data_IF_154026719853
#
_entry.id   IF_154026719853
#
_cell.length_a   1.000
_cell.length_b   1.000
_cell.length_c   1.000
_cell.angle_alpha   90.00
_cell.angle_beta   90.00
_cell.angle_gamma   90.00
#
_symmetry.space_group_name_H-M   'P 1'
#
loop_
_entity.id
_entity.type
_entity.pdbx_description
1 polymer ?
#
# COMPACT_ATOMS: atom_id res chain seq x y z
N UNK A 1 24.64 -7.50 -5.10
CA UNK A 1 23.53 -7.43 -4.71
C UNK A 1 22.82 -8.58 -5.54
N UNK A 2 22.14 -9.77 -5.08
CA UNK A 2 21.21 -10.12 -5.77
C UNK A 2 19.98 -9.37 -5.88
N UNK A 3 19.18 -9.21 -7.18
CA UNK A 3 18.59 -8.81 -7.73
C UNK A 3 17.02 -10.16 -6.96
N UNK A 4 15.99 -9.55 -6.26
CA UNK A 4 15.09 -10.48 -5.58
C UNK A 4 14.12 -11.22 -6.45
N UNK A 5 13.82 -12.20 -6.42
CA UNK A 5 13.40 -13.15 -7.39
C UNK A 5 11.69 -12.49 -7.54
N UNK A 6 11.32 -11.55 -6.50
CA UNK A 6 9.94 -10.86 -7.24
C UNK A 6 10.41 -9.73 -8.04
N UNK A 7 11.42 -8.66 -7.56
CA UNK A 7 11.77 -7.84 -8.86
C UNK A 7 12.36 -8.13 -10.18
N UNK A 8 12.65 -9.11 -10.22
CA UNK A 8 12.72 -9.85 -11.50
C UNK A 8 11.47 -10.49 -12.61
N UNK A 9 10.48 -10.90 -11.69
CA UNK A 9 9.09 -11.04 -11.57
C UNK A 9 8.67 -9.60 -12.61
N UNK A 10 8.60 -8.27 -11.64
CA UNK A 10 8.25 -7.44 -11.63
C UNK A 10 8.86 -6.69 -13.13
N UNK A 11 9.69 -6.49 -13.13
CA UNK A 11 10.92 -6.86 -14.42
C UNK A 11 10.31 -7.22 -15.93
N UNK A 12 9.41 -8.53 -15.55
CA UNK A 12 9.21 -8.64 -16.74
C UNK A 12 7.95 -8.22 -17.33
N UNK A 13 6.68 -8.59 -15.99
CA UNK A 13 5.80 -8.42 -16.13
C UNK A 13 5.04 -7.42 -16.39
N UNK A 14 5.66 -6.38 -15.63
CA UNK A 14 4.91 -4.85 -15.99
C UNK A 14 4.99 -4.43 -17.02
N UNK A 15 6.47 -4.70 -18.17
CA UNK A 15 6.57 -4.04 -19.83
C UNK A 15 5.24 -4.88 -20.29
N UNK A 16 5.05 -6.59 -20.07
CA UNK A 16 4.58 -7.29 -21.10
C UNK A 16 3.28 -6.64 -20.98
N UNK A 17 2.77 -5.97 -19.80
CA UNK A 17 0.90 -5.13 -19.66
C UNK A 17 1.20 -4.21 -20.49
N UNK A 18 1.52 -3.63 -21.14
CA UNK A 18 1.67 -2.23 -21.87
C UNK A 18 1.56 -2.95 -23.08
N UNK A 19 1.69 -4.20 -23.45
CA UNK A 19 1.82 -4.87 -25.15
C UNK A 19 0.70 -5.43 -25.30
N UNK A 20 -0.08 -5.69 -27.01
CA UNK A 20 -1.08 -6.07 -27.31
C UNK A 20 -0.81 -8.28 -26.61
N UNK A 21 -2.12 -8.64 -26.40
CA UNK A 21 -2.43 -9.92 -25.98
C UNK A 21 -1.46 -10.61 -26.62
N UNK A 22 -1.30 -10.33 -28.44
CA UNK A 22 -0.66 -11.63 -28.94
C UNK A 22 0.75 -11.55 -29.26
N UNK A 23 0.90 -10.21 -28.30
CA UNK A 23 2.56 -9.90 -28.38
C UNK A 23 3.47 -10.79 -26.93
N UNK A 24 2.98 -10.53 -25.90
CA UNK A 24 2.88 -10.74 -24.36
C UNK A 24 3.52 -12.20 -24.26
N UNK A 25 3.19 -13.02 -24.69
CA UNK A 25 3.86 -14.07 -24.71
C UNK A 25 5.13 -14.41 -25.00
N UNK A 26 5.19 -14.13 -26.65
CA UNK A 26 6.49 -13.89 -26.84
C UNK A 26 7.64 -13.41 -26.39
N UNK A 27 6.84 -11.67 -25.70
CA UNK A 27 7.85 -10.70 -24.70
C UNK A 27 8.68 -11.65 -23.46
N UNK A 28 7.42 -12.44 -22.89
CA UNK A 28 7.72 -13.17 -21.66
C UNK A 28 8.80 -14.22 -22.03
N UNK A 29 8.71 -15.36 -23.22
CA UNK A 29 9.71 -16.18 -23.26
C UNK A 29 10.73 -15.62 -23.82
N UNK A 30 11.02 -14.44 -24.30
CA UNK A 30 12.24 -13.84 -24.58
C UNK A 30 13.25 -13.50 -23.21
N UNK A 31 12.10 -12.78 -22.45
CA UNK A 31 12.53 -12.33 -21.20
C UNK A 31 13.38 -13.36 -20.25
N UNK A 32 12.30 -14.15 -20.37
CA UNK A 32 12.78 -15.58 -19.41
C UNK A 32 13.47 -16.40 -19.79
N UNK A 33 14.26 -16.25 -20.96
CA UNK A 33 15.25 -17.34 -21.17
C UNK A 33 16.21 -17.62 -20.30
N UNK A 34 15.86 -19.10 -20.17
CA UNK A 34 17.01 -19.68 -18.83
C UNK A 34 16.64 -19.77 -17.98
N UNK A 35 15.36 -19.23 -17.25
CA UNK A 35 14.63 -19.15 -16.08
C UNK A 35 13.28 -19.42 -16.46
N UNK A 36 13.14 -21.29 -16.57
CA UNK A 36 11.76 -21.72 -16.46
C UNK A 36 10.59 -21.38 -15.69
N UNK A 37 10.95 -21.31 -14.02
CA UNK A 37 10.24 -20.99 -13.22
C UNK A 37 10.00 -19.09 -13.13
N UNK A 38 10.72 -18.69 -13.30
CA UNK A 38 10.12 -17.07 -13.94
C UNK A 38 9.16 -16.97 -15.25
N UNK A 39 9.26 -17.74 -15.80
CA UNK A 39 8.51 -17.53 -16.81
C UNK A 39 6.85 -18.67 -16.28
N UNK A 40 6.91 -19.41 -15.88
CA UNK A 40 5.74 -20.34 -15.50
C UNK A 40 4.89 -19.06 -14.12
N UNK A 41 6.07 -18.07 -13.57
CA UNK A 41 5.11 -17.02 -12.47
C UNK A 41 4.72 -15.80 -13.19
N UNK A 42 5.28 -15.69 -14.36
CA UNK A 42 4.99 -14.42 -15.41
C UNK A 42 3.50 -14.87 -15.92
N UNK A 43 3.33 -16.24 -16.22
CA UNK A 43 2.33 -16.47 -17.23
C UNK A 43 1.47 -16.76 -16.51
N UNK A 44 1.77 -17.06 -15.41
CA UNK A 44 0.32 -17.18 -14.41
C UNK A 44 -0.09 -16.24 -13.84
N UNK A 45 0.39 -15.51 -13.55
CA UNK A 45 0.10 -13.64 -13.09
C UNK A 45 -0.13 -13.16 -14.11
N UNK A 46 0.13 -13.00 -16.04
CA UNK A 46 -1.09 -12.79 -16.31
C UNK A 46 -2.58 -13.59 -16.89
N UNK A 47 -1.81 -14.74 -16.71
CA UNK A 47 -3.67 -15.71 -17.05
C UNK A 47 -4.47 -14.72 -16.06
N UNK A 48 -4.37 -14.59 -14.35
CA UNK A 48 -4.79 -13.63 -13.56
C UNK A 48 -5.53 -12.84 -14.42
N UNK A 49 -4.55 -11.53 -14.54
CA UNK A 49 -5.53 -10.50 -15.30
C UNK A 49 -5.97 -11.04 -16.71
N UNK A 50 -5.99 -11.54 -16.97
CA UNK A 50 -6.62 -11.36 -18.32
C UNK A 50 -7.90 -12.27 -18.46
N UNK A 51 -7.94 -12.94 -17.31
CA UNK A 51 -9.43 -13.81 -16.85
C UNK A 51 -10.48 -12.61 -16.10
N UNK A 52 -9.60 -11.42 -15.59
CA UNK A 52 -10.15 -10.59 -14.75
C UNK A 52 -10.53 -9.40 -15.84
N UNK A 53 -10.44 -9.25 -16.69
CA UNK A 53 -11.13 -8.08 -17.36
C UNK A 53 -10.76 -6.97 -18.04
N UNK A 54 -9.56 -6.63 -17.85
CA UNK A 54 -8.35 -5.08 -17.89
C UNK A 54 -8.60 -4.27 -17.70
N UNK A 55 -9.59 -3.84 -16.68
CA UNK A 55 -9.94 -2.31 -15.82
C UNK A 55 -8.77 -1.95 -14.70
N UNK A 56 -7.89 -3.15 -14.36
CA UNK A 56 -6.84 -2.92 -13.69
C UNK A 56 -5.68 -2.25 -13.16
N UNK A 57 -5.34 -1.42 -14.96
CA UNK A 57 -3.97 -0.81 -14.87
C UNK A 57 -3.36 0.69 -14.01
N UNK A 58 -4.76 0.71 -13.36
CA UNK A 58 -4.28 2.03 -12.44
C UNK A 58 -4.43 2.21 -11.10
N UNK A 59 -2.82 1.75 -10.97
CA UNK A 59 -2.19 2.22 -9.05
C UNK A 59 -2.41 1.67 -8.06
N UNK A 60 -1.68 1.19 -7.33
CA UNK A 60 -1.33 1.18 -5.67
C UNK A 60 0.53 0.91 -5.40
N UNK A 61 1.01 1.85 -5.23
CA UNK A 61 2.08 1.50 -4.05
C UNK A 61 3.04 3.19 -3.89
N UNK A 62 2.69 3.40 -2.50
CA UNK A 62 4.13 3.86 -2.23
C UNK A 62 5.16 3.09 -1.66
N UNK A 63 6.39 3.40 -1.79
CA UNK A 63 7.60 3.10 -1.28
C UNK A 63 8.41 3.76 -0.17
N UNK A 64 8.42 3.86 0.62
CA UNK A 64 9.23 5.01 1.88
C UNK A 64 10.55 5.28 1.46
N UNK A 65 11.13 4.58 0.47
CA UNK A 65 12.96 4.66 0.87
C UNK A 65 13.33 5.15 -0.80
N UNK A 66 12.77 5.56 -1.58
CA UNK A 66 12.91 6.62 -2.53
C UNK A 66 12.36 7.85 -3.43
N UNK A 67 12.66 8.93 -3.03
CA UNK A 67 12.57 9.65 -4.00
C UNK A 67 12.25 9.32 -5.72
N UNK A 68 11.69 9.65 -6.88
CA UNK A 68 12.23 9.15 -8.11
C UNK A 68 13.31 10.12 -8.37
N UNK A 69 13.94 9.51 -8.96
CA UNK A 69 14.68 10.67 -9.51
C UNK A 69 14.58 11.27 -10.58
N UNK A 70 14.48 12.37 -10.49
CA UNK A 70 14.18 13.69 -11.28
C UNK A 70 12.96 14.40 -11.86
N UNK A 71 12.79 15.51 -11.99
CA UNK A 71 11.81 16.09 -11.87
C UNK A 71 10.77 16.38 -11.30
N UNK A 72 11.28 17.22 -10.16
CA UNK A 72 10.51 18.05 -9.67
C UNK A 72 9.26 19.06 -10.23
N UNK A 73 7.54 18.62 -10.38
CA UNK A 73 7.14 19.90 -10.54
C UNK A 73 6.25 19.49 -9.03
N UNK A 74 6.13 20.49 -8.26
CA UNK A 74 5.71 20.61 -6.55
C UNK A 74 3.59 20.48 -7.47
N UNK A 75 3.45 19.44 -6.67
CA UNK A 75 1.56 19.06 -6.82
C UNK A 75 0.91 20.46 -5.99
N UNK A 76 0.32 21.44 -6.94
CA UNK A 76 -0.33 22.39 -6.15
C UNK A 76 -1.17 21.92 -4.48
N UNK A 77 -1.24 20.64 -4.69
CA UNK A 77 -2.27 20.00 -3.33
C UNK A 77 -1.46 19.75 -2.20
N UNK A 78 0.11 19.97 -2.67
CA UNK A 78 1.14 19.11 -1.40
C UNK A 78 0.95 20.71 0.25
N UNK A 79 0.83 20.24 0.77
CA UNK A 79 1.00 20.62 2.18
C UNK A 79 2.49 20.71 3.16
N UNK A 80 2.75 22.67 3.21
CA UNK A 80 3.99 23.13 3.08
C UNK A 80 4.67 22.97 5.02
N UNK A 81 5.95 22.92 4.92
CA UNK A 81 6.43 22.44 6.39
C UNK A 81 5.94 24.14 7.36
N UNK A 82 5.34 23.61 8.16
CA UNK A 82 4.60 24.65 9.07
C UNK A 82 3.30 24.51 9.11
N UNK A 83 2.52 24.51 7.85
CA UNK A 83 1.09 24.29 8.14
C UNK A 83 0.39 23.49 9.28
N UNK A 84 -0.72 24.11 9.47
CA UNK A 84 -1.47 23.62 10.96
C UNK A 84 -2.92 22.69 10.22
N UNK A 85 -2.70 21.49 10.83
CA UNK A 85 -4.47 20.49 10.60
C UNK A 85 -4.57 20.19 11.98
N UNK A 86 -5.46 21.37 12.35
CA UNK A 86 -6.46 21.08 14.14
C UNK A 86 -4.86 20.71 14.92
N UNK A 87 -4.67 20.16 15.42
CA UNK A 87 -3.31 20.56 16.44
C UNK A 87 -2.58 19.92 15.85
N UNK A 88 -2.38 19.74 14.84
CA UNK A 88 -0.88 18.88 14.19
C UNK A 88 -0.07 19.72 13.34
N UNK A 89 0.73 20.27 13.86
CA UNK A 89 1.62 20.95 12.55
C UNK A 89 3.33 20.05 12.18
N UNK A 90 2.60 20.18 10.08
CA UNK A 90 3.13 19.40 9.60
C UNK A 90 4.87 19.84 9.33
N UNK A 91 5.91 18.80 9.34
CA UNK A 91 7.21 19.11 9.34
C UNK A 91 7.79 18.63 8.35
N UNK A 92 7.08 17.73 7.41
CA UNK A 92 7.97 17.13 6.11
C UNK A 92 6.82 15.73 5.40
N UNK A 93 7.14 16.10 4.60
CA UNK A 93 6.39 15.17 3.43
C UNK A 93 7.31 13.64 3.52
N UNK A 94 6.33 12.74 3.99
CA UNK A 94 6.88 11.31 3.99
C UNK A 94 6.77 10.95 2.64
N UNK A 95 6.19 11.14 1.95
CA UNK A 95 6.10 10.78 0.81
C UNK A 95 4.39 10.57 0.03
N UNK A 96 4.02 10.97 -1.09
CA UNK A 96 2.84 10.30 -1.79
C UNK A 96 2.21 9.59 -2.85
N UNK A 97 0.95 9.52 -3.31
CA UNK A 97 0.80 8.38 -4.02
C UNK A 97 -0.83 8.39 -4.83
N UNK A 98 -1.34 7.38 -5.16
CA UNK A 98 -2.82 7.96 -5.97
C UNK A 98 -3.82 8.27 -4.69
N UNK A 99 -3.57 7.92 -3.49
CA UNK A 99 -4.61 7.94 -2.05
C UNK A 99 -4.48 8.98 -1.56
N UNK A 100 -3.41 10.23 -1.70
CA UNK A 100 -3.18 11.21 -0.36
C UNK A 100 -1.65 11.25 -0.77
N UNK A 101 -0.99 12.30 0.37
CA UNK A 101 0.10 12.27 0.54
C UNK A 101 0.14 11.77 2.22
N UNK A 102 1.48 11.09 3.14
CA UNK A 102 1.50 11.35 4.18
C UNK A 102 2.90 11.72 4.45
N UNK A 103 2.46 12.90 5.75
CA UNK A 103 3.47 14.01 6.19
C UNK A 103 3.58 13.14 7.97
N UNK A 104 4.93 13.59 7.97
CA UNK A 104 5.90 13.80 9.18
C UNK A 104 5.11 14.96 10.32
N UNK A 105 4.20 14.90 10.82
CA UNK A 105 3.81 15.89 11.81
C UNK A 105 4.06 15.87 13.33
N UNK A 106 4.02 17.57 13.98
CA UNK A 106 4.15 17.25 15.33
C UNK A 106 2.36 17.55 15.99
N UNK A 107 2.29 16.72 16.99
CA UNK A 107 0.96 17.58 18.15
C UNK A 107 1.77 18.39 18.74
N UNK A 108 0.85 20.15 18.13
CA UNK A 108 1.59 21.26 18.77
C UNK A 108 0.23 22.26 19.30
N UNK A 109 0.12 21.51 20.69
CA UNK A 109 -1.37 21.87 21.30
C UNK A 109 -1.00 22.06 23.05
N UNK A 110 0.77 22.19 22.88
CA UNK A 110 1.54 22.68 24.59
C UNK A 110 1.18 21.76 25.55
N UNK A 111 0.75 20.73 25.57
CA UNK A 111 0.14 19.20 26.30
C UNK A 111 1.39 18.33 26.20
N UNK A 112 2.20 17.44 25.01
CA UNK A 112 3.13 16.82 24.78
C UNK A 112 3.03 17.16 23.43
N UNK A 113 4.52 17.29 22.94
CA UNK A 113 5.24 17.03 21.53
C UNK A 113 5.48 15.65 21.22
N UNK A 114 4.24 15.16 20.17
CA UNK A 114 4.58 13.53 20.00
C UNK A 114 4.13 13.67 18.49
N UNK A 115 5.01 13.08 17.85
CA UNK A 115 5.48 12.58 16.21
C UNK A 115 4.32 11.81 15.96
N UNK A 116 3.96 11.84 14.71
CA UNK A 116 2.61 11.63 14.00
C UNK A 116 2.98 11.40 12.39
N UNK A 117 1.97 10.18 12.28
CA UNK A 117 2.03 9.78 10.48
C UNK A 117 0.70 10.74 10.35
N UNK A 118 0.47 11.97 9.57
CA UNK A 118 -0.81 12.38 9.10
C UNK A 118 -0.96 11.86 7.60
N UNK A 119 -1.85 11.50 7.11
CA UNK A 119 -2.18 11.15 5.33
C UNK A 119 -3.52 11.69 5.55
N UNK A 120 -3.25 12.52 4.18
CA UNK A 120 -4.43 13.89 3.99
C UNK A 120 -4.94 12.84 2.50
N UNK A 121 -5.93 12.51 2.52
CA UNK A 121 -6.88 12.20 1.36
C UNK A 121 -6.70 12.58 0.20
N UNK A 122 -6.86 12.30 -1.35
CA UNK A 122 -7.37 13.23 -1.92
C UNK A 122 -8.39 13.58 -1.97
N UNK A 123 -9.31 14.39 -2.69
CA UNK A 123 -10.23 15.16 -2.59
C UNK A 123 -11.12 14.00 -3.63
N UNK A 124 -11.94 13.38 -3.59
CA UNK A 124 -12.34 12.32 -4.32
C UNK A 124 -13.94 13.16 -4.62
N UNK A 125 -15.05 12.78 -5.40
CA UNK A 125 -16.41 12.59 -5.06
C UNK A 125 -16.63 12.71 -4.11
N UNK A 126 -17.10 13.71 -3.42
CA UNK A 126 -18.19 13.45 -2.09
C UNK A 126 -19.56 12.84 -2.56
N UNK A 127 -19.97 11.78 -1.95
CA UNK A 127 -21.41 11.73 -1.55
C UNK A 127 -21.56 11.21 -0.37
N UNK A 128 -22.98 11.33 0.05
CA UNK A 128 -23.78 11.14 1.94
C UNK A 128 -22.71 9.96 2.09
N UNK A 129 -23.13 8.66 1.04
CA UNK A 129 -23.31 7.55 1.31
C UNK A 129 -21.40 6.80 1.72
N UNK A 130 -20.48 8.03 1.21
CA UNK A 130 -18.64 7.57 1.35
C UNK A 130 -18.32 8.65 3.03
N UNK A 131 -19.33 9.35 3.01
CA UNK A 131 -18.66 9.99 4.67
C UNK A 131 -19.41 8.89 5.45
N UNK A 132 -20.82 8.33 5.44
CA UNK A 132 -20.98 7.43 5.96
C UNK A 132 -20.31 5.79 6.05
N UNK A 133 -20.01 5.21 5.40
CA UNK A 133 -18.76 4.67 5.45
C UNK A 133 -17.50 4.83 5.91
N UNK A 134 -16.72 6.32 5.26
CA UNK A 134 -15.85 6.83 6.33
C UNK A 134 -15.67 6.57 7.55
N UNK A 135 -17.15 6.83 8.13
CA UNK A 135 -17.15 7.04 9.77
C UNK A 135 -17.43 5.30 10.16
N UNK A 136 -17.88 4.93 9.40
CA UNK A 136 -18.17 3.47 10.11
C UNK A 136 -16.70 2.76 10.45
N UNK A 137 -15.83 2.75 8.92
CA UNK A 137 -14.47 2.31 8.99
C UNK A 137 -13.34 3.26 9.99
N UNK A 138 -13.48 4.22 10.25
CA UNK A 138 -12.91 5.16 10.82
C UNK A 138 -13.41 4.34 12.53
N UNK A 139 -14.34 4.02 13.13
CA UNK A 139 -15.01 3.22 14.54
C UNK A 139 -14.16 2.09 14.18
N UNK A 140 -14.22 1.25 13.47
CA UNK A 140 -13.72 -0.19 13.10
C UNK A 140 -12.20 -0.15 13.77
N UNK A 141 -11.26 0.69 12.59
CA UNK A 141 -9.75 1.33 12.78
C UNK A 141 -9.46 1.65 14.00
N UNK A 142 -10.15 2.68 14.51
CA UNK A 142 -10.06 3.07 16.45
C UNK A 142 -10.25 2.26 17.17
N UNK A 143 -10.90 0.78 16.81
CA UNK A 143 -10.82 -0.24 17.91
C UNK A 143 -9.68 -1.28 18.21
N UNK A 144 -8.83 -1.52 16.64
CA UNK A 144 -7.57 -2.04 16.41
C UNK A 144 -6.60 -1.54 17.57
N UNK A 145 -6.49 -2.46 18.43
CA UNK A 145 -5.47 -2.59 19.26
C UNK A 145 -4.35 -3.70 19.42
N UNK A 146 -3.03 -3.86 18.53
CA UNK A 146 -2.21 -4.61 18.77
C UNK A 146 -0.89 -4.28 18.77
N UNK A 147 0.46 -4.94 19.37
CA UNK A 147 1.70 -3.80 19.56
C UNK A 147 2.26 -4.23 18.17
N UNK A 148 1.86 -4.44 17.09
CA UNK A 148 2.31 -5.14 15.55
C UNK A 148 1.22 -4.60 14.52
N UNK A 149 0.45 -3.59 15.23
CA UNK A 149 -0.84 -2.73 14.56
C UNK A 149 -0.33 -1.06 14.40
N UNK A 150 0.32 -0.41 13.85
CA UNK A 150 -0.14 0.82 13.64
C UNK A 150 -1.10 1.62 14.19
N UNK A 151 -1.13 2.35 15.57
CA UNK A 151 -2.46 2.91 16.18
C UNK A 151 -2.35 3.99 15.11
N UNK A 152 -4.14 4.26 14.88
CA UNK A 152 -4.84 5.38 14.46
C UNK A 152 -5.45 5.88 15.94
N UNK A 153 -4.51 7.52 15.92
CA UNK A 153 -4.92 8.32 16.75
C UNK A 153 -5.87 9.18 16.79
N UNK A 154 -6.12 9.56 15.32
CA UNK A 154 -7.43 10.68 15.70
C UNK A 154 -7.64 10.82 13.86
N UNK A 155 -8.65 11.07 13.37
CA UNK A 155 -9.10 11.34 11.85
C UNK A 155 -10.21 12.51 11.70
N UNK A 156 -10.04 13.26 10.60
CA UNK A 156 -10.78 14.16 10.77
C UNK A 156 -10.89 14.99 9.36
N UNK A 157 -11.29 16.01 9.59
CA UNK A 157 -11.16 16.98 7.78
C UNK A 157 -10.66 18.15 7.80
N UNK A 158 -9.94 19.06 7.31
CA UNK A 158 -9.36 20.08 7.53
C UNK A 158 -10.70 20.86 6.87
N UNK A 159 -10.16 22.21 7.04
CA UNK A 159 -11.36 23.66 6.82
C UNK A 159 -11.69 23.05 5.07
N UNK A 160 -10.85 22.86 4.42
CA UNK A 160 -11.57 22.66 3.03
C UNK A 160 -11.76 21.51 2.61
N UNK A 161 -12.10 20.70 4.24
CA UNK A 161 -12.98 19.38 3.19
C UNK A 161 -12.09 18.30 2.90
N UNK A 162 -10.93 18.46 3.13
CA UNK A 162 -9.77 17.20 2.43
C UNK A 162 -9.90 16.52 4.44
N UNK A 163 -10.13 15.24 3.91
CA UNK A 163 -10.11 13.88 5.26
C UNK A 163 -8.77 13.55 5.53
N UNK A 164 -8.63 13.49 6.57
CA UNK A 164 -6.86 13.21 7.41
C UNK A 164 -7.74 11.86 8.20
N UNK A 165 -6.04 11.17 8.56
CA UNK A 165 -5.92 10.30 9.49
C UNK A 165 -5.04 10.77 10.12
N UNK A 166 -4.80 10.56 11.39
CA UNK A 166 -3.79 10.68 11.91
C UNK A 166 -3.07 9.39 12.72
N UNK A 167 -2.25 8.90 12.60
CA UNK A 167 -1.50 7.34 13.03
C UNK A 167 0.26 7.66 14.06
N UNK A 168 -0.33 6.64 14.59
CA UNK A 168 1.44 6.21 14.92
C UNK A 168 2.71 6.32 13.92
N UNK A 169 3.57 7.15 14.21
CA UNK A 169 4.52 7.09 13.46
C UNK A 169 5.43 6.39 14.07
N UNK A 170 6.25 5.58 13.05
CA UNK A 170 6.65 4.29 13.54
C UNK A 170 7.80 4.67 12.39
N UNK A 171 9.04 4.39 13.12
CA UNK A 171 10.74 5.00 12.88
C UNK A 171 10.93 3.37 12.81
N UNK A 172 11.03 2.91 11.56
CA UNK A 172 11.80 1.48 10.74
C UNK A 172 11.84 1.52 9.60
N UNK A 173 12.07 0.58 8.87
CA UNK A 173 12.67 -0.18 7.68
C UNK A 173 11.76 -0.58 7.15
N UNK A 174 11.27 -1.06 5.94
CA UNK A 174 10.57 -2.01 5.78
C UNK A 174 11.19 -3.51 5.60
N UNK A 175 9.95 -4.18 5.77
CA UNK A 175 10.17 -5.90 6.36
C UNK A 175 10.83 -6.31 5.50
N UNK A 176 11.11 -6.56 3.92
CA UNK A 176 12.45 -7.05 3.12
C UNK A 176 13.20 -6.60 3.28
N UNK A 177 13.95 -5.28 3.75
CA UNK A 177 15.12 -4.48 3.52
C UNK A 177 15.85 -4.69 4.92
N UNK A 178 14.68 -4.57 5.87
CA UNK A 178 15.58 -4.50 7.19
C UNK A 178 15.87 -6.20 7.22
N UNK A 179 15.16 -6.98 6.47
CA UNK A 179 15.34 -8.65 6.76
C UNK A 179 17.10 -9.24 5.58
N UNK A 180 16.92 -8.18 4.71
CA UNK A 180 17.68 -7.96 3.86
C UNK A 180 19.22 -7.71 4.47
N UNK A 181 19.07 -6.28 5.20
CA UNK A 181 20.10 -5.43 5.46
C UNK A 181 21.05 -6.55 6.55
N UNK A 182 20.31 -6.49 7.75
CA UNK A 182 20.41 -7.70 8.71
C UNK A 182 20.96 -9.30 8.84
N UNK A 183 20.63 -9.57 7.24
CA UNK A 183 21.36 -10.48 6.93
C UNK A 183 20.57 -11.70 7.73
N UNK A 184 19.01 -11.65 7.64
CA UNK A 184 18.22 -12.62 8.63
C UNK A 184 18.00 -14.08 7.67
N UNK A 185 18.53 -14.85 8.67
CA UNK A 185 18.37 -16.48 8.33
C UNK A 185 16.96 -16.63 7.85
N UNK A 186 16.84 -17.72 7.77
CA UNK A 186 15.18 -18.49 7.21
C UNK A 186 14.47 -18.06 8.49
N UNK A 187 14.39 -18.62 9.69
CA UNK A 187 13.87 -18.91 10.89
C UNK A 187 13.67 -16.87 11.17
N UNK A 188 14.28 -16.23 11.68
CA UNK A 188 14.20 -15.19 12.01
C UNK A 188 13.06 -14.72 10.61
N UNK A 189 13.23 -14.82 9.32
CA UNK A 189 12.47 -14.37 8.71
C UNK A 189 10.92 -14.67 8.72
N UNK A 190 10.99 -16.36 8.86
CA UNK A 190 9.64 -16.46 9.24
C UNK A 190 9.11 -16.26 10.82
N UNK A 191 9.64 -16.15 11.78
CA UNK A 191 9.49 -14.89 12.91
C UNK A 191 8.54 -13.92 12.73
N UNK A 192 9.48 -12.89 12.24
CA UNK A 192 8.79 -11.54 11.45
C UNK A 192 7.42 -11.84 11.16
N UNK A 193 7.23 -12.40 10.19
CA UNK A 193 5.93 -13.10 9.18
C UNK A 193 4.79 -13.48 9.84
N UNK A 194 5.15 -14.49 11.09
CA UNK A 194 4.50 -14.88 11.83
C UNK A 194 3.76 -14.06 12.62
N UNK A 195 4.73 -12.74 13.11
CA UNK A 195 3.65 -11.32 13.96
C UNK A 195 2.85 -10.75 13.12
N UNK A 196 3.75 -10.66 11.73
CA UNK A 196 2.67 -9.73 10.48
C UNK A 196 1.31 -10.51 10.81
N UNK A 197 1.71 -11.78 10.60
CA UNK A 197 0.04 -12.37 10.44
C UNK A 197 -1.21 -12.35 11.74
N UNK A 198 -0.17 -12.79 12.82
CA UNK A 198 -0.92 -12.39 14.32
C UNK A 198 -1.37 -11.00 14.17
N UNK A 199 -1.15 -10.20 13.98
CA UNK A 199 -1.80 -8.50 13.36
C UNK A 199 -3.05 -8.92 12.63
N UNK A 200 -2.53 -9.36 11.09
CA UNK A 200 -3.68 -9.48 10.44
C UNK A 200 -5.09 -10.23 10.87
N UNK A 201 -4.53 -11.45 11.86
CA UNK A 201 -5.62 -12.20 11.91
C UNK A 201 -6.99 -11.26 13.36
N UNK A 202 -5.95 -10.53 14.04
CA UNK A 202 -6.40 -9.13 14.94
C UNK A 202 -7.27 -8.46 13.74
N UNK A 203 -7.00 -7.45 13.37
CA UNK A 203 -7.69 -7.12 11.90
C UNK A 203 -9.05 -7.72 11.53
N UNK A 204 -8.81 -9.20 11.16
CA UNK A 204 -9.96 -9.78 10.37
C UNK A 204 -10.98 -10.09 11.50
N UNK A 205 -10.70 -10.50 12.79
CA UNK A 205 -11.71 -10.84 13.82
C UNK A 205 -12.41 -9.52 14.16
N UNK A 206 -11.89 -8.18 13.57
CA UNK A 206 -12.74 -7.23 13.92
C UNK A 206 -13.36 -7.01 13.26
N UNK A 207 -13.02 -7.59 11.64
CA UNK A 207 -13.92 -7.21 10.26
C UNK A 207 -13.29 -6.33 10.10
N UNK A 208 -12.33 -5.93 10.06
CA UNK A 208 -11.08 -4.99 9.26
C UNK A 208 -10.05 -5.99 8.21
N UNK A 209 -10.25 -5.53 7.16
CA UNK A 209 -9.38 -5.72 5.99
C UNK A 209 -7.83 -4.90 6.03
N UNK A 210 -7.00 -5.71 5.70
CA UNK A 210 -5.79 -4.80 4.85
C UNK A 210 -6.11 -4.22 3.66
N UNK A 211 -5.82 -4.69 2.75
CA UNK A 211 -6.16 -4.81 1.11
C UNK A 211 -5.06 -4.30 0.38
N UNK A 212 -4.15 -3.68 1.09
CA UNK A 212 -2.89 -3.25 0.58
C UNK A 212 -1.71 -4.10 1.60
N UNK A 213 -1.89 -5.53 1.90
CA UNK A 213 -0.87 -6.04 2.09
C UNK A 213 0.53 -6.21 0.79
N UNK A 214 1.79 -5.58 1.52
CA UNK A 214 3.33 -5.86 0.34
C UNK A 214 4.42 -5.25 1.72
N UNK A 215 5.63 -5.31 1.24
CA UNK A 215 6.62 -5.02 2.40
C UNK A 215 7.10 -3.61 2.81
N UNK A 216 6.43 -2.39 2.02
CA UNK A 216 6.34 -1.04 1.98
C UNK A 216 5.04 -0.59 3.30
N UNK A 217 4.45 -1.55 3.59
CA UNK A 217 3.56 -1.42 4.72
C UNK A 217 3.40 -1.85 5.79
N UNK A 218 4.69 -2.76 6.24
CA UNK A 218 5.11 -3.08 6.91
C UNK A 218 6.67 -2.51 7.41
N UNK A 219 6.56 -1.86 8.49
CA UNK A 219 8.13 -0.99 9.03
C UNK A 219 8.64 -1.92 10.22
N UNK A 220 9.70 -2.43 10.37
CA UNK A 220 10.53 -2.94 11.33
C UNK A 220 11.39 -1.65 12.12
N UNK A 221 10.70 -1.62 13.30
CA UNK A 221 11.81 -0.96 14.35
C UNK A 221 12.50 -1.27 15.05
N UNK A 222 13.68 -0.52 15.98
CA UNK A 222 14.82 -0.79 15.84
C UNK A 222 14.92 -1.77 17.15
N UNK A 223 14.05 -2.62 17.68
CA UNK A 223 14.37 -3.55 18.23
C UNK A 223 13.81 -4.90 17.50
N UNK A 224 13.36 -4.82 16.23
CA UNK A 224 13.29 -5.84 15.44
C UNK A 224 11.53 -6.16 15.72
N UNK A 225 10.87 -5.26 15.82
CA UNK A 225 9.40 -5.57 15.58
C UNK A 225 8.64 -4.96 14.61
N UNK A 226 7.76 -5.76 13.75
CA UNK A 226 6.97 -5.33 13.16
C UNK A 226 5.43 -4.51 13.24
N UNK A 227 5.60 -3.86 11.93
CA UNK A 227 3.97 -2.83 12.55
C UNK A 227 4.02 -2.63 11.33
N UNK A 228 2.80 -3.21 11.19
CA UNK A 228 1.60 -2.84 10.44
C UNK A 228 1.16 -1.45 10.00
N UNK A 229 1.08 -0.97 8.60
CA UNK A 229 0.69 0.24 8.42
C UNK A 229 -0.21 0.19 7.55
N UNK A 230 -0.75 1.45 7.66
CA UNK A 230 -2.00 1.78 6.08
C UNK A 230 -3.15 0.81 5.83
N UNK A 231 -4.28 0.52 6.31
CA UNK A 231 -5.12 -0.30 5.90
C UNK A 231 -6.21 -0.22 4.73
N UNK A 232 -5.57 0.25 3.88
CA UNK A 232 -5.92 0.86 2.59
C UNK A 232 -6.98 1.41 2.35
N UNK A 233 -7.36 2.72 3.82
CA UNK A 233 -8.70 3.54 3.71
C UNK A 233 -9.04 4.16 2.86
N UNK A 234 -7.84 4.65 2.05
CA UNK A 234 -8.19 5.51 0.83
C UNK A 234 -9.34 4.29 -0.22
N UNK A 235 -9.00 2.83 -0.68
CA UNK A 235 -9.97 2.73 -1.66
C UNK A 235 -11.41 1.71 -1.16
N UNK A 236 -11.71 2.68 0.44
CA UNK A 236 -13.10 2.56 0.49
C UNK A 236 -14.00 3.97 0.21
N UNK A 237 -13.41 5.10 -0.27
CA UNK A 237 -13.97 6.16 -0.58
C UNK A 237 -15.00 6.32 -2.14
N UNK A 238 -16.16 6.21 -2.16
CA UNK A 238 -16.94 6.20 -3.20
C UNK A 238 -16.11 6.86 -4.22
N UNK A 239 -16.00 6.76 -5.35
CA UNK A 239 -15.25 7.14 -6.58
C UNK A 239 -13.83 6.48 -6.45
N UNK A 240 -13.64 5.63 -5.60
CA UNK A 240 -12.64 4.34 -5.41
C UNK A 240 -13.15 2.82 -5.40
N UNK A 241 -14.23 2.80 -5.31
CA UNK A 241 -15.33 1.51 -5.44
C UNK A 241 -14.85 0.56 -6.44
N UNK A 242 -14.47 -0.53 -6.48
CA UNK A 242 -13.85 -1.38 -7.46
C UNK A 242 -15.06 -1.96 -7.46
N UNK A 243 -16.01 -1.49 -8.29
CA UNK A 243 -17.33 -1.63 -8.41
C UNK A 243 -18.18 -1.16 -9.59
N UNK A 244 -17.88 0.10 -9.54
CA UNK A 244 -18.64 0.83 -10.27
C UNK A 244 -17.96 1.89 -11.60
N UNK A 245 -18.20 1.23 -13.28
CA UNK A 245 -17.93 2.03 -14.19
C UNK A 245 -17.16 3.62 -14.17
N UNK A 246 -16.07 3.69 -13.21
CA UNK A 246 -15.51 4.94 -13.20
C UNK A 246 -14.86 5.17 -14.86
N UNK A 247 -15.68 6.04 -15.44
CA UNK A 247 -15.14 6.74 -16.89
C UNK A 247 -13.62 6.92 -17.00
N UNK A 248 -12.99 6.17 -18.42
CA UNK A 248 -12.07 6.26 -18.90
C UNK A 248 -11.85 7.28 -19.64
N UNK A 249 -10.67 8.32 -18.75
CA UNK A 249 -10.14 9.34 -19.45
C UNK A 249 -8.99 10.29 -18.18
N UNK A 250 -8.06 9.97 -17.98
CA UNK A 250 -6.79 10.58 -17.24
C UNK A 250 -5.36 10.33 -17.59
N UNK A 251 -5.36 9.45 -18.48
CA UNK A 251 -3.94 9.22 -19.16
C UNK A 251 -2.24 10.25 -18.40
N UNK A 252 -2.59 10.16 -17.18
CA UNK A 252 -1.26 11.09 -17.15
C UNK A 252 -0.30 10.16 -15.98
N UNK A 253 0.54 9.68 -15.90
CA UNK A 253 1.88 8.68 -15.13
C UNK A 253 1.68 8.45 -13.74
N UNK A 254 1.00 7.19 -13.49
CA UNK A 254 0.54 6.77 -12.35
C UNK A 254 1.27 5.43 -12.17
N UNK A 255 2.82 5.12 -11.63
CA UNK A 255 3.41 3.88 -11.63
C UNK A 255 3.30 2.92 -10.44
N UNK A 256 2.60 1.75 -10.85
CA UNK A 256 2.57 0.80 -9.80
C UNK A 256 1.91 0.61 -8.74
N UNK A 257 1.24 -0.94 -8.35
CA UNK A 257 1.49 -2.22 -8.72
C UNK A 257 0.58 -3.09 -8.37
N UNK A 258 0.23 -3.41 -10.25
CA UNK A 258 -0.55 -4.60 -9.98
C UNK A 258 -0.39 -5.93 -9.54
N UNK A 259 1.29 -6.03 -8.87
CA UNK A 259 1.33 -6.93 -8.45
C UNK A 259 1.02 -7.44 -6.95
N UNK A 260 0.67 -7.08 -6.19
CA UNK A 260 0.32 -7.52 -5.23
C UNK A 260 -1.03 -7.54 -4.66
N UNK A 261 -1.90 -7.09 -5.72
CA UNK A 261 -3.72 -7.21 -5.80
C UNK A 261 -3.86 -8.72 -6.18
N UNK A 262 -4.77 -9.15 -5.24
CA UNK A 262 -5.27 -10.68 -5.31
C UNK A 262 -6.02 -10.61 -6.69
N UNK A 263 -6.03 -11.87 -7.57
CA UNK A 263 -7.01 -12.03 -8.45
C UNK A 263 -8.59 -11.48 -8.65
N UNK A 264 -9.12 -11.53 -7.30
CA UNK A 264 -10.48 -10.80 -7.31
C UNK A 264 -10.71 -9.23 -7.04
N UNK A 265 -9.12 -8.50 -6.49
CA UNK A 265 -8.94 -7.24 -6.68
C UNK A 265 -8.65 -6.90 -8.09
N UNK A 266 -8.30 -7.53 -8.76
CA UNK A 266 -7.81 -7.20 -10.18
C UNK A 266 -9.10 -7.47 -11.16
N UNK A 267 -9.73 -8.74 -10.86
CA UNK A 267 -11.21 -8.77 -11.18
C UNK A 267 -12.56 -8.39 -10.71
N UNK A 268 -12.17 -7.25 -10.38
CA UNK A 268 -13.51 -6.34 -9.81
C UNK A 268 -14.23 -7.26 -8.51
N UNK A 269 -14.17 -8.64 -8.61
CA UNK A 269 -14.88 -9.11 -7.20
C UNK A 269 -14.76 -8.65 -5.64
N UNK A 270 -15.62 -9.92 -5.32
CA UNK A 270 -15.74 -9.06 -3.85
C UNK A 270 -14.17 -9.27 -2.90
N UNK A 271 -13.70 -8.16 -2.19
CA UNK A 271 -13.14 -8.15 -1.08
C UNK A 271 -13.11 -8.83 -0.10
N UNK A 272 -12.35 -10.02 0.13
CA UNK A 272 -12.37 -10.51 1.55
C UNK A 272 -11.91 -10.93 2.20
N UNK A 273 -11.15 -11.53 3.45
CA UNK A 273 -10.09 -12.25 3.86
C UNK A 273 -9.40 -12.84 3.37
N UNK A 274 -9.94 -13.54 2.40
CA UNK A 274 -9.12 -14.63 1.33
C UNK A 274 -8.02 -13.34 0.55
N UNK A 275 -8.43 -12.11 0.13
CA UNK A 275 -7.49 -11.04 -0.48
C UNK A 275 -6.29 -11.02 0.66
N UNK A 276 -6.43 -10.70 1.63
CA UNK A 276 -5.27 -10.40 2.49
C UNK A 276 -4.52 -11.75 2.89
N UNK A 277 -5.04 -12.84 2.84
CA UNK A 277 -4.04 -14.01 2.75
C UNK A 277 -3.73 -14.29 1.33
N UNK A 278 -4.04 -13.81 0.14
CA UNK A 278 -2.98 -13.85 -1.19
C UNK A 278 -2.00 -12.79 -0.87
N UNK A 279 -2.43 -11.59 -0.17
CA UNK A 279 -1.18 -10.61 0.14
C UNK A 279 0.15 -11.11 1.23
N UNK A 280 -0.61 -11.96 1.87
CA UNK A 280 0.53 -12.60 3.09
C UNK A 280 1.43 -13.41 2.02
N UNK A 281 0.85 -14.14 1.05
CA UNK A 281 1.56 -15.22 0.05
C UNK A 281 2.65 -14.91 -0.38
N UNK A 282 2.28 -13.53 -1.21
CA UNK A 282 3.41 -12.56 -2.06
C UNK A 282 3.96 -12.13 -0.95
N UNK A 283 3.50 -11.46 0.17
CA UNK A 283 4.71 -10.81 1.37
C UNK A 283 5.85 -12.12 1.88
N UNK A 284 5.26 -13.44 2.46
CA UNK A 284 5.98 -14.57 2.60
C UNK A 284 7.08 -14.61 1.67
N UNK A 285 6.48 -14.76 0.19
CA UNK A 285 7.69 -15.12 -0.60
C UNK A 285 8.99 -14.17 -1.34
N UNK A 286 8.46 -12.71 -0.84
CA UNK A 286 9.38 -11.56 -1.35
C UNK A 286 10.35 -11.45 0.17
N UNK A 287 9.92 -11.59 1.38
CA UNK A 287 10.37 -11.70 2.29
C UNK A 287 11.47 -12.76 2.63
N UNK A 288 11.36 -14.05 1.98
CA UNK A 288 12.11 -15.14 1.72
C UNK A 288 13.03 -15.55 0.85
N UNK A 289 12.61 -14.50 -0.04
CA UNK A 289 13.63 -14.49 -1.75
C UNK A 289 14.80 -13.42 -1.77
#
# INVERSE_FOLDING_TARGET
MKESAWRRLEAVVLPALDLEESERRAFLHGRCTGDPTLLRQAESFLAILEGSGGAFLEGSSWSPLLPPAGAETPDPGQLEAGRHIGPYRIEKLLGSGGMGSVYLAERADDTFAKRVALKVVRPGRRSPEAEERFRLERRLLARLEHPNIARLHDAGQTEEGLSYFVMEYVEGRPIDRFAEDEGLGLEARLRLILKVCAAVQVAHRNLVLHRDLKPANILVDGAGEPKLLDFGIGKLLPGEALGEAASLTATAQRPLTPLYASPEQVGGGAVTTATDVYGLGLLLYEVLT
#
